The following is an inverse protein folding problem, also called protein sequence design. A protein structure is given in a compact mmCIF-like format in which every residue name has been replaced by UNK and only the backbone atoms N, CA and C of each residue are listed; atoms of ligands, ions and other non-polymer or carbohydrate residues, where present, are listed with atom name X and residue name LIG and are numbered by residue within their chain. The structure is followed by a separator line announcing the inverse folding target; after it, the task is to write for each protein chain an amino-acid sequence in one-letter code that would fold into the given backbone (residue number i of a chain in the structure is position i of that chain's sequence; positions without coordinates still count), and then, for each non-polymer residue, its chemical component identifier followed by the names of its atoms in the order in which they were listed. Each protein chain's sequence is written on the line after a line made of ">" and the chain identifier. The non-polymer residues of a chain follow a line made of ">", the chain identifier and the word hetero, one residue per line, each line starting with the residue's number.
data_IF_783410225495
#
_entry.id   IF_783410225495
#
_cell.length_a   1.000
_cell.length_b   1.000
_cell.length_c   1.000
_cell.angle_alpha   90.00
_cell.angle_beta   90.00
_cell.angle_gamma   90.00
#
_symmetry.space_group_name_H-M   'P 1'
#
loop_
_entity.id
_entity.type
_entity.pdbx_description
1 polymer ?
#
# COMPACT_ATOMS: atom_id res chain seq x y z
N UNK A 1 2.36 13.41 1.31
CA UNK A 1 1.17 12.50 1.88
C UNK A 1 0.82 11.95 0.67
N UNK A 2 0.49 10.91 -0.40
CA UNK A 2 -0.74 10.14 -1.08
C UNK A 2 -1.47 9.50 -0.68
N UNK A 3 -2.83 9.61 -1.19
CA UNK A 3 -4.05 8.48 -1.45
C UNK A 3 -4.27 7.95 -2.54
N UNK A 4 -4.65 6.69 -2.56
CA UNK A 4 -4.63 5.50 -3.30
C UNK A 4 -5.70 4.03 -2.93
N UNK A 5 -5.92 3.51 -3.46
CA UNK A 5 -7.00 2.65 -3.67
C UNK A 5 -5.93 1.36 -3.77
N UNK A 6 -6.09 0.19 -2.73
CA UNK A 6 -5.64 -0.58 -2.91
C UNK A 6 -6.08 -1.72 -4.17
N UNK A 7 -5.43 -2.01 -5.21
CA UNK A 7 -5.86 -2.72 -6.32
C UNK A 7 -5.62 -4.41 -6.24
N UNK A 8 -4.99 -4.97 -5.29
CA UNK A 8 -4.78 -5.81 -5.48
C UNK A 8 -4.23 -6.36 -3.82
N UNK A 9 -4.41 -7.50 -3.21
CA UNK A 9 -3.58 -7.83 -1.65
C UNK A 9 -3.62 -9.20 -1.80
N UNK A 10 -2.60 -9.68 -1.45
CA UNK A 10 -2.69 -11.39 -0.91
C UNK A 10 -1.62 -11.34 -0.10
N UNK A 11 -2.77 -11.76 1.34
CA UNK A 11 -2.32 -11.97 2.60
C UNK A 11 -1.25 -13.23 3.21
N UNK A 12 -1.31 -14.14 2.04
CA UNK A 12 -0.90 -15.36 2.56
C UNK A 12 0.71 -15.15 1.81
N UNK A 13 0.89 -13.95 0.72
CA UNK A 13 2.57 -14.06 0.39
C UNK A 13 2.63 -12.64 0.94
N UNK A 14 1.66 -12.15 1.71
CA UNK A 14 2.21 -10.49 2.57
C UNK A 14 2.76 -9.22 1.48
N UNK A 15 1.88 -8.93 0.37
CA UNK A 15 2.18 -7.86 -0.21
C UNK A 15 0.94 -7.60 -1.52
N UNK A 16 0.79 -6.81 -1.72
CA UNK A 16 -0.04 -6.12 -2.76
C UNK A 16 0.19 -4.78 -3.45
N UNK A 17 -0.96 -4.46 -4.07
CA UNK A 17 -0.17 -3.17 -5.11
C UNK A 17 -1.41 -2.02 -5.25
N UNK A 18 -1.03 -0.83 -5.14
CA UNK A 18 -2.04 0.33 -4.39
C UNK A 18 -1.57 1.27 -5.94
N UNK A 19 -3.02 1.66 -5.80
CA UNK A 19 -3.06 2.37 -7.44
C UNK A 19 -3.23 3.88 -6.87
N UNK A 20 -2.47 5.00 -7.20
CA UNK A 20 -2.21 6.00 -6.60
C UNK A 20 -3.44 7.03 -7.33
N UNK A 21 -4.19 7.95 -6.23
CA UNK A 21 -5.43 8.53 -6.70
C UNK A 21 -4.73 9.71 -8.36
N UNK A 22 -3.39 9.65 -8.03
CA UNK A 22 -2.75 10.93 -9.09
C UNK A 22 -2.56 10.44 -10.64
N UNK A 23 -2.83 9.12 -10.54
CA UNK A 23 -2.15 8.39 -11.68
C UNK A 23 -0.36 8.04 -11.13
N UNK A 24 -0.10 7.10 -12.59
CA UNK A 24 1.31 6.64 -12.81
C UNK A 24 1.37 5.07 -12.49
N UNK A 25 2.22 4.78 -12.31
CA UNK A 25 2.31 3.30 -12.02
C UNK A 25 1.83 2.75 -10.62
N UNK A 26 1.41 1.40 -10.29
CA UNK A 26 1.40 1.28 -9.00
C UNK A 26 2.25 0.86 -8.36
N UNK A 27 2.54 1.15 -7.06
CA UNK A 27 2.85 1.02 -5.65
C UNK A 27 2.91 -0.12 -5.28
N UNK A 28 4.23 -1.10 -5.00
CA UNK A 28 4.42 -2.19 -4.08
C UNK A 28 4.09 -1.48 -2.39
N UNK A 29 2.56 -2.68 -1.76
CA UNK A 29 2.62 -3.10 -0.27
C UNK A 29 2.98 -3.77 0.13
N UNK A 30 4.11 -3.81 1.28
CA UNK A 30 4.46 -5.00 1.60
C UNK A 30 3.77 -5.07 3.25
N UNK A 31 3.33 -6.44 3.47
CA UNK A 31 2.58 -6.10 5.00
C UNK A 31 3.51 -5.50 6.03
N UNK A 32 5.27 -5.59 6.33
CA UNK A 32 5.99 -4.76 7.26
C UNK A 32 5.39 -3.20 7.84
N UNK A 33 4.91 -2.71 5.89
CA UNK A 33 4.20 -1.68 6.04
C UNK A 33 2.82 -1.64 7.39
N UNK A 34 1.96 -2.73 6.73
CA UNK A 34 0.75 -2.68 7.65
C UNK A 34 1.32 -2.67 9.00
N UNK A 35 2.10 -3.64 9.37
CA UNK A 35 2.35 -3.86 10.62
C UNK A 35 3.04 -2.50 11.12
N UNK A 36 3.42 -2.00 11.01
CA UNK A 36 4.14 -0.75 11.22
C UNK A 36 2.92 0.49 11.71
N UNK A 37 2.85 0.32 11.04
CA UNK A 37 0.78 1.36 11.10
C UNK A 37 0.00 0.69 11.66
N UNK A 38 0.06 -0.61 12.25
CA UNK A 38 -0.92 -1.15 13.48
C UNK A 38 -2.46 -1.44 12.69
N UNK A 39 -1.70 -1.81 10.83
CA UNK A 39 -2.90 -2.50 10.40
C UNK A 39 -3.02 -4.37 10.18
N UNK A 40 -4.62 -4.86 10.35
CA UNK A 40 -3.97 -6.31 10.42
C UNK A 40 -4.49 -6.20 8.95
N UNK A 41 -3.14 -7.44 8.44
CA UNK A 41 -3.41 -7.56 7.03
C UNK A 41 -4.74 -8.23 6.37
N UNK A 42 -5.08 -9.30 7.01
CA UNK A 42 -6.13 -9.71 6.77
C UNK A 42 -7.83 -9.17 6.67
N UNK A 43 -7.63 -7.84 7.29
CA UNK A 43 -8.77 -6.65 6.84
C UNK A 43 -8.46 -5.92 5.53
N UNK A 44 -7.64 -6.25 5.20
CA UNK A 44 -7.48 -5.32 3.38
C UNK A 44 -8.33 -5.96 2.53
N UNK A 45 -8.64 -5.46 1.81
CA UNK A 45 -9.58 -6.10 0.54
C UNK A 45 -9.25 -4.57 -0.60
N UNK A 46 -9.25 -5.62 -2.11
CA UNK A 46 -9.29 -4.58 -2.99
C UNK A 46 -10.18 -3.31 -2.87
N UNK A 47 -9.93 -1.89 -3.39
CA UNK A 47 -10.61 -1.05 -3.10
C UNK A 47 -10.39 -0.41 -2.13
N UNK A 48 -9.67 -0.73 -0.92
CA UNK A 48 -9.64 -0.20 0.20
C UNK A 48 -9.55 1.10 0.11
N UNK A 49 -9.12 2.11 0.61
CA UNK A 49 -8.72 3.58 0.40
C UNK A 49 -7.39 4.12 1.72
N UNK A 50 -6.25 4.28 1.13
CA UNK A 50 -5.20 3.99 2.00
C UNK A 50 -4.45 5.47 1.97
N UNK A 51 -3.77 6.02 2.88
CA UNK A 51 -2.67 7.13 2.62
C UNK A 51 -1.83 6.49 3.17
N UNK A 52 -0.20 7.05 2.42
CA UNK A 52 0.65 6.91 2.45
C UNK A 52 1.87 7.54 1.73
N UNK A 53 3.10 7.17 2.22
CA UNK A 53 4.07 8.26 1.69
C UNK A 53 4.77 7.09 0.66
N UNK A 54 5.56 7.75 -0.50
CA UNK A 54 6.21 7.10 -1.54
C UNK A 54 7.48 6.95 -1.28
N UNK A 55 7.86 5.65 -1.56
CA UNK A 55 9.27 5.88 -1.31
C UNK A 55 9.77 4.82 -2.50
N UNK A 56 11.33 5.18 -2.69
CA UNK A 56 11.86 4.55 -3.77
C UNK A 56 13.00 3.63 -3.48
N UNK A 57 12.63 2.15 -4.28
CA UNK A 57 13.76 1.13 -3.45
C UNK A 57 15.11 1.35 -4.27
N UNK A 58 16.26 0.63 -3.92
CA UNK A 58 17.16 0.41 -4.53
C UNK A 58 17.49 0.28 -6.33
N UNK A 59 15.97 -0.66 -6.25
CA UNK A 59 16.60 -1.39 -7.91
C UNK A 59 15.30 -0.05 -8.58
N UNK A 60 15.10 1.02 -8.04
CA UNK A 60 14.36 2.17 -8.89
C UNK A 60 12.78 1.68 -8.76
N UNK A 61 12.31 1.07 -7.58
CA UNK A 61 10.96 0.68 -7.71
C UNK A 61 9.98 1.62 -6.57
N UNK A 62 9.05 1.94 -6.74
CA UNK A 62 8.18 2.65 -6.04
C UNK A 62 7.17 1.59 -4.66
N UNK A 63 7.56 1.97 -3.84
CA UNK A 63 6.37 1.41 -2.54
C UNK A 63 6.17 2.31 -1.75
N UNK A 64 4.82 1.87 -1.23
CA UNK A 64 4.00 2.96 0.00
C UNK A 64 4.47 2.63 1.16
N UNK A 65 4.80 3.57 1.94
CA UNK A 65 5.48 3.51 3.33
C UNK A 65 4.46 4.44 4.23
N UNK A 66 4.60 4.29 5.35
CA UNK A 66 3.79 5.17 6.49
C UNK A 66 2.23 4.98 5.92
N UNK A 67 2.16 3.75 5.73
CA UNK A 67 0.69 3.45 5.37
C UNK A 67 -0.89 4.02 6.33
N UNK A 68 -1.56 4.27 6.24
CA UNK A 68 -3.29 4.40 6.86
C UNK A 68 -4.34 3.97 6.23
N UNK A 69 -4.94 3.87 7.01
CA UNK A 69 -6.62 3.59 6.43
C UNK A 69 -7.34 4.55 6.46
N UNK A 70 -8.26 4.77 5.43
CA UNK A 70 -8.77 6.05 5.14
C UNK A 70 -10.50 6.01 5.08
N UNK A 71 -10.98 6.35 6.11
CA UNK A 71 -12.33 5.85 6.45
C UNK A 71 -12.99 5.31 7.80
#
# INVERSE_FOLDING_TARGET
>A
MATGKLKMWNAERGYGFVGDDSGGPDLFLHVSALESAGIDPLTLRKGDRLTYDVESTREGKLRACNVRRLG
#
